data_IF_891298914884
#
_entry.id   IF_891298914884
#
_cell.length_a   1.000
_cell.length_b   1.000
_cell.length_c   1.000
_cell.angle_alpha   90.00
_cell.angle_beta   90.00
_cell.angle_gamma   90.00
#
_symmetry.space_group_name_H-M   'P 1'
#
loop_
_entity.id
_entity.type
_entity.pdbx_description
1 polymer ?
#
# COMPACT_ATOMS: atom_id res chain seq x y z
N UNK A 1 -21.51 7.09 14.55
CA UNK A 1 -19.88 6.23 13.98
C UNK A 1 -19.69 7.23 12.52
N UNK A 2 -18.69 7.67 12.18
CA UNK A 2 -17.93 7.19 10.69
C UNK A 2 -17.09 6.29 10.71
N UNK A 3 -17.68 4.86 10.16
CA UNK A 3 -17.03 4.06 9.38
C UNK A 3 -15.60 4.52 8.55
N UNK A 4 -14.83 4.23 9.44
CA UNK A 4 -13.18 4.60 8.34
C UNK A 4 -13.18 3.33 7.43
N UNK A 5 -13.66 4.22 6.58
CA UNK A 5 -13.68 2.98 5.03
C UNK A 5 -12.08 2.61 4.63
N UNK A 6 -12.03 1.63 5.03
CA UNK A 6 -10.83 1.18 5.12
C UNK A 6 -9.91 1.32 3.20
N UNK A 7 -8.44 1.77 3.36
CA UNK A 7 -7.72 1.82 2.21
C UNK A 7 -8.18 1.02 0.86
N UNK A 8 -8.12 0.02 1.28
CA UNK A 8 -8.46 -1.11 0.50
C UNK A 8 -9.90 -2.09 0.86
N UNK A 9 -9.80 -2.04 -0.43
CA UNK A 9 -11.16 -3.82 -0.66
C UNK A 9 -10.70 -4.50 -1.31
N UNK A 10 -10.50 -6.16 -0.61
CA UNK A 10 -10.64 -7.20 -1.07
C UNK A 10 -11.56 -7.13 -2.28
N UNK A 11 -11.01 -7.89 -3.22
CA UNK A 11 -12.06 -7.84 -4.47
C UNK A 11 -12.81 -9.86 -4.38
N UNK A 12 -12.18 -10.43 -3.41
CA UNK A 12 -12.85 -11.20 -2.95
C UNK A 12 -11.72 -12.31 -1.82
N UNK A 13 -11.91 -12.64 -1.30
CA UNK A 13 -11.26 -13.71 0.30
C UNK A 13 -9.73 -14.90 -0.82
N UNK A 14 -10.52 -14.86 -2.05
CA UNK A 14 -9.52 -15.62 -3.00
C UNK A 14 -8.33 -14.80 -3.60
N UNK A 15 -8.58 -13.90 -3.92
CA UNK A 15 -7.85 -13.02 -4.65
C UNK A 15 -6.73 -12.58 -3.32
N UNK A 16 -6.64 -13.35 -2.14
CA UNK A 16 -5.45 -12.80 -1.42
C UNK A 16 -4.37 -13.96 -1.32
N UNK A 17 -4.96 -15.54 -2.06
CA UNK A 17 -4.19 -17.03 -2.64
C UNK A 17 -3.51 -16.39 -3.65
N UNK A 18 -2.88 -15.59 -4.43
CA UNK A 18 -1.55 -15.99 -4.67
C UNK A 18 -1.38 -15.69 -6.11
N UNK A 19 -2.69 -15.19 -7.46
CA UNK A 19 -2.07 -15.39 -8.88
C UNK A 19 -2.70 -13.97 -8.51
N UNK A 20 -4.07 -13.22 -8.19
CA UNK A 20 -3.58 -11.27 -8.57
C UNK A 20 -3.70 -10.45 -7.24
N UNK A 21 -2.21 -10.20 -7.85
CA UNK A 21 -1.97 -9.19 -7.08
C UNK A 21 -2.05 -7.89 -7.28
N UNK A 22 -3.65 -7.52 -6.65
CA UNK A 22 -4.81 -6.17 -7.34
C UNK A 22 -5.44 -6.45 -5.91
N UNK A 23 -5.02 -5.95 -4.74
CA UNK A 23 -5.52 -5.07 -3.83
C UNK A 23 -5.80 -3.82 -4.66
N UNK A 24 -7.13 -3.64 -4.56
CA UNK A 24 -7.46 -2.33 -5.00
C UNK A 24 -7.80 -1.25 -4.48
N UNK A 25 -7.06 -0.44 -4.85
CA UNK A 25 -7.55 1.35 -4.01
C UNK A 25 -8.81 1.57 -3.63
N UNK A 26 -9.01 1.97 -2.37
CA UNK A 26 -10.83 2.04 -2.04
C UNK A 26 -10.61 4.08 -2.52
N UNK A 27 -11.44 4.17 -3.41
CA UNK A 27 -11.28 5.43 -4.08
C UNK A 27 -12.24 6.34 -3.40
N UNK A 28 -13.15 5.67 -2.66
CA UNK A 28 -13.57 6.41 -1.34
C UNK A 28 -12.86 6.60 -0.34
N UNK A 29 -11.56 6.07 0.29
CA UNK A 29 -11.44 6.24 1.33
C UNK A 29 -10.77 7.25 1.57
N UNK A 30 -10.55 7.70 3.18
CA UNK A 30 -10.09 9.50 3.51
C UNK A 30 -8.67 9.84 2.62
N UNK A 31 -8.22 10.77 2.98
CA UNK A 31 -7.11 11.50 2.96
C UNK A 31 -6.25 10.98 3.94
N UNK A 32 -6.72 10.91 5.35
CA UNK A 32 -6.10 10.55 6.51
C UNK A 32 -6.08 9.01 6.79
N UNK A 33 -7.06 8.01 6.19
CA UNK A 33 -7.14 6.61 5.97
C UNK A 33 -5.60 6.10 4.68
N UNK A 34 -5.44 6.54 3.48
CA UNK A 34 -4.34 6.81 2.94
C UNK A 34 -3.20 7.02 3.57
N UNK A 35 -3.19 7.96 4.05
CA UNK A 35 -1.83 8.53 4.96
C UNK A 35 -0.83 7.50 5.45
N UNK A 36 -2.35 6.96 6.67
CA UNK A 36 -1.98 6.02 7.62
C UNK A 36 -1.50 4.59 6.99
N UNK A 37 -2.19 4.43 5.82
CA UNK A 37 -1.79 3.29 4.82
C UNK A 37 -0.97 3.72 4.93
N UNK A 38 -0.07 4.24 4.41
CA UNK A 38 0.91 4.52 3.53
C UNK A 38 2.22 4.44 4.84
N UNK A 39 1.92 4.93 5.81
CA UNK A 39 2.71 5.08 7.02
C UNK A 39 2.87 3.66 7.47
N UNK A 40 1.76 3.06 7.74
CA UNK A 40 1.92 1.70 8.18
C UNK A 40 3.20 0.85 7.51
N UNK A 41 2.51 0.66 5.95
CA UNK A 41 3.64 -0.18 4.95
C UNK A 41 4.87 0.33 5.35
N UNK A 42 5.23 1.13 4.97
CA UNK A 42 6.75 2.00 5.46
C UNK A 42 7.22 1.61 6.46
N UNK A 43 6.56 1.22 7.80
CA UNK A 43 6.92 0.77 8.95
C UNK A 43 7.05 -0.59 8.41
N UNK A 44 6.51 -1.74 7.98
CA UNK A 44 6.47 -2.80 7.76
C UNK A 44 8.00 -2.84 7.50
N UNK A 45 7.81 -2.05 6.09
CA UNK A 45 9.61 -2.24 5.40
C UNK A 45 10.37 -1.92 6.42
N UNK A 46 10.42 -1.30 6.85
CA UNK A 46 11.82 -0.95 8.06
C UNK A 46 11.71 -2.48 8.79
N UNK A 47 10.85 -2.81 9.40
CA UNK A 47 10.91 -4.39 10.12
C UNK A 47 11.30 -5.17 9.40
N UNK A 48 10.93 -5.23 7.98
CA UNK A 48 11.35 -6.29 7.46
C UNK A 48 12.88 -6.34 6.99
N UNK A 49 13.47 -5.17 6.67
CA UNK A 49 14.64 -5.02 6.70
C UNK A 49 15.19 -5.06 8.20
N UNK A 50 15.28 -4.35 9.26
CA UNK A 50 15.91 -4.58 10.15
C UNK A 50 15.78 -5.94 10.49
N UNK A 51 14.82 -6.85 10.19
CA UNK A 51 14.69 -8.78 10.56
C UNK A 51 16.12 -9.14 9.98
N UNK A 52 16.50 -8.83 8.44
CA UNK A 52 17.33 -9.43 7.48
C UNK A 52 18.47 -8.98 8.23
N UNK A 53 18.72 -8.04 9.07
CA UNK A 53 20.09 -7.84 9.45
C UNK A 53 20.10 -8.81 11.24
N UNK A 54 19.08 -8.66 11.65
CA UNK A 54 19.08 -9.60 12.80
C UNK A 54 19.57 -11.28 12.38
N UNK A 55 18.84 -11.97 11.39
CA UNK A 55 18.52 -12.94 11.08
C UNK A 55 19.90 -13.67 10.35
N UNK A 56 21.15 -13.39 10.47
CA UNK A 56 22.07 -13.17 9.61
C UNK A 56 21.89 -13.90 8.19
N UNK A 57 22.46 -13.33 6.84
CA UNK A 57 21.86 -13.53 5.90
C UNK A 57 22.98 -14.40 5.19
N UNK A 58 22.35 -15.97 5.68
CA UNK A 58 22.45 -17.34 5.47
C UNK A 58 21.62 -18.19 4.24
N UNK A 59 20.34 -17.45 3.93
CA UNK A 59 19.44 -17.81 3.41
C UNK A 59 18.93 -16.80 2.46
N UNK A 60 20.01 -17.40 1.05
CA UNK A 60 19.21 -15.94 -0.56
C UNK A 60 18.07 -16.03 -0.48
N UNK A 61 17.00 -17.24 -0.28
CA UNK A 61 15.79 -17.23 -0.46
C UNK A 61 15.10 -15.83 0.37
N UNK A 62 15.38 -16.20 1.48
CA UNK A 62 14.93 -15.31 2.59
C UNK A 62 14.71 -14.02 2.43
N UNK A 63 16.24 -13.71 1.99
CA UNK A 63 17.05 -12.37 1.20
C UNK A 63 15.67 -11.98 -0.12
N UNK A 64 15.89 -12.63 -0.84
CA UNK A 64 14.88 -12.79 -1.94
C UNK A 64 13.31 -12.02 -1.44
N UNK A 65 12.75 -13.47 -0.75
CA UNK A 65 11.71 -13.14 -0.30
C UNK A 65 11.58 -11.98 0.47
N UNK A 66 11.82 -11.24 1.49
CA UNK A 66 12.33 -10.23 2.17
C UNK A 66 12.04 -8.73 1.32
N UNK A 67 13.13 -8.49 0.25
CA UNK A 67 13.39 -7.81 -0.53
C UNK A 67 11.97 -7.67 -1.83
N UNK A 68 11.57 -8.51 -2.01
CA UNK A 68 10.48 -9.00 -3.02
C UNK A 68 9.13 -8.45 -1.97
N UNK A 69 9.16 -8.44 -1.22
CA UNK A 69 7.64 -8.37 0.02
C UNK A 69 7.94 -6.44 0.00
N UNK A 70 8.83 -6.34 0.44
CA UNK A 70 9.51 -4.90 0.77
C UNK A 70 9.36 -4.05 -0.41
N UNK A 71 9.48 -4.32 -1.52
CA UNK A 71 9.06 -3.71 -2.70
C UNK A 71 7.97 -3.55 -3.18
N UNK A 72 7.24 -4.71 -3.16
CA UNK A 72 5.61 -4.68 -2.83
C UNK A 72 4.79 -3.46 -1.99
N UNK A 73 5.14 -3.32 -1.05
CA UNK A 73 4.64 -2.53 -0.29
C UNK A 73 5.13 -0.88 0.23
N UNK A 74 6.35 -1.18 -0.70
CA UNK A 74 7.10 0.44 -1.17
C UNK A 74 6.29 0.91 -2.50
N UNK A 75 6.00 0.23 -3.45
CA UNK A 75 5.31 0.51 -4.10
C UNK A 75 3.78 1.10 -4.16
N UNK A 76 3.42 0.09 -3.21
CA UNK A 76 2.03 0.50 -2.86
C UNK A 76 1.66 1.56 -1.65
N UNK A 77 3.53 2.22 -1.66
CA UNK A 77 2.91 3.27 -0.33
C UNK A 77 2.83 4.52 -1.18
N UNK A 78 3.83 4.45 -2.31
CA UNK A 78 4.28 5.25 -2.95
C UNK A 78 2.99 5.67 -3.42
N UNK A 79 2.38 4.49 -4.58
CA UNK A 79 1.06 5.04 -5.08
C UNK A 79 -0.14 5.87 -4.07
N UNK A 80 -0.48 5.64 -3.07
CA UNK A 80 -0.74 6.04 -1.91
C UNK A 80 -0.63 7.64 -1.54
N UNK A 81 0.86 8.00 -1.72
CA UNK A 81 1.57 8.99 -1.15
C UNK A 81 1.36 9.85 -2.95
N UNK A 82 1.16 9.17 -4.08
CA UNK A 82 1.03 9.68 -5.24
C UNK A 82 -0.82 10.81 -5.03
N UNK A 83 -1.62 10.07 -4.21
CA UNK A 83 -2.88 10.68 -4.07
C UNK A 83 -2.91 12.28 -3.50
N UNK A 84 -2.08 12.15 -2.70
CA UNK A 84 -1.54 13.59 -2.14
C UNK A 84 -0.55 14.79 -2.76
N UNK A 85 -0.41 14.56 -4.85
CA UNK A 85 0.45 15.41 -5.46
C UNK A 85 -1.10 16.29 -5.79
N UNK A 86 -0.81 17.72 -5.65
CA UNK A 86 -1.50 18.54 -6.15
C UNK A 86 -2.32 18.41 -7.76
N UNK A 87 -0.95 17.65 -8.72
CA UNK A 87 -1.70 16.97 -9.72
C UNK A 87 -3.02 16.02 -9.93
N UNK A 88 -3.04 15.19 -8.92
CA UNK A 88 -4.02 14.42 -8.31
C UNK A 88 -5.44 14.98 -7.81
N UNK A 89 -4.85 15.79 -7.19
CA UNK A 89 -5.95 16.47 -6.66
C UNK A 89 -6.69 17.48 -7.41
N UNK A 90 -6.10 18.32 -8.67
CA UNK A 90 -6.53 18.77 -9.66
C UNK A 90 -7.46 18.16 -10.47
N UNK A 91 -7.02 16.49 -10.90
CA UNK A 91 -7.70 15.73 -11.58
C UNK A 91 -9.24 15.30 -11.01
N UNK A 92 -9.08 15.10 -9.84
CA UNK A 92 -10.41 14.63 -9.21
C UNK A 92 -11.50 15.74 -8.88
N UNK A 93 -10.80 16.85 -8.54
CA UNK A 93 -11.71 18.45 -8.81
C UNK A 93 -12.20 18.18 -10.77
N UNK A 94 -11.55 18.32 -11.02
CA UNK A 94 -12.21 18.20 -12.87
C UNK A 94 -13.43 17.48 -12.64
N UNK A 95 -13.27 16.31 -12.37
CA UNK A 95 -13.88 15.25 -12.68
C UNK A 95 -14.91 15.42 -11.94
N UNK A 96 -15.29 15.77 -10.38
CA UNK A 96 -16.67 16.06 -9.98
C UNK A 96 -17.13 17.09 -10.27
N UNK A 97 -16.23 18.47 -11.13
CA UNK A 97 -17.23 19.35 -11.82
C UNK A 97 -18.20 19.37 -12.95
N UNK A 98 -18.00 17.61 -13.45
CA UNK A 98 -18.67 17.52 -15.06
C UNK A 98 -19.60 16.89 -14.65
N UNK A 99 -19.98 16.20 -12.85
CA UNK A 99 -21.20 15.47 -12.58
C UNK A 99 -22.55 16.38 -12.02
#
# INVERSE_FOLDING_TARGET
MLEQSTCFVPFNLVSQCGYDRVIYYNANASPDALYRCATERLKAVLQLLDSIHEYGSSEADSLRAVSSVSAFLLNDALCMLEEFNPVAERLRASNTAHK
#
